data_IF_890239814068
#
_entry.id   IF_890239814068
#
_cell.length_a   1.000
_cell.length_b   1.000
_cell.length_c   1.000
_cell.angle_alpha   90.00
_cell.angle_beta   90.00
_cell.angle_gamma   90.00
#
_symmetry.space_group_name_H-M   'P 1'
#
loop_
_entity.id
_entity.type
_entity.pdbx_description
1 polymer ?
#
# COMPACT_ATOMS: atom_id res chain seq x y z
N UNK A 1 -30.12 17.14 2.54
CA UNK A 1 -28.98 16.43 3.44
C UNK A 1 -28.32 15.80 2.14
N UNK A 2 -27.18 16.55 1.90
CA UNK A 2 -25.78 15.86 1.03
C UNK A 2 -25.30 14.94 1.96
N UNK A 3 -25.48 14.02 1.17
CA UNK A 3 -25.01 12.15 1.11
C UNK A 3 -23.25 11.88 1.83
N UNK A 4 -22.48 13.05 1.76
CA UNK A 4 -21.58 13.31 2.04
C UNK A 4 -21.34 13.52 3.72
N UNK A 5 -22.24 13.76 4.41
CA UNK A 5 -22.36 14.01 6.42
C UNK A 5 -22.09 12.47 7.01
N UNK A 6 -21.27 11.60 6.33
CA UNK A 6 -21.43 10.22 6.66
C UNK A 6 -20.16 9.43 5.85
N UNK A 7 -19.37 9.90 5.33
CA UNK A 7 -18.10 9.02 4.78
C UNK A 7 -16.96 9.38 5.69
N UNK A 8 -16.09 8.14 5.81
CA UNK A 8 -15.93 7.60 6.67
C UNK A 8 -13.73 7.56 6.32
N UNK A 9 -12.98 7.30 6.63
CA UNK A 9 -11.47 7.06 6.41
C UNK A 9 -11.81 5.54 6.87
N UNK A 10 -10.92 4.90 5.63
CA UNK A 10 -10.37 3.92 6.08
C UNK A 10 -9.31 2.79 5.88
N UNK A 11 -8.88 2.66 7.07
CA UNK A 11 -7.11 2.20 7.15
C UNK A 11 -7.02 0.42 6.63
N UNK A 12 -6.28 0.30 5.70
CA UNK A 12 -5.82 -1.02 6.01
C UNK A 12 -4.41 -1.52 5.42
N UNK A 13 -3.96 -1.87 6.78
CA UNK A 13 -2.49 -1.87 7.19
C UNK A 13 -2.48 -3.38 7.47
N UNK A 14 -1.35 -4.08 6.95
CA UNK A 14 -0.93 -5.24 7.25
C UNK A 14 0.13 -5.74 6.25
N UNK A 15 0.69 -6.86 6.30
CA UNK A 15 2.35 -7.93 5.93
C UNK A 15 2.28 -7.18 4.29
N UNK A 16 3.33 -7.88 3.90
CA UNK A 16 2.98 -7.89 1.89
C UNK A 16 2.43 -9.14 1.72
N UNK A 17 2.24 -8.67 0.83
CA UNK A 17 1.21 -9.89 -0.22
C UNK A 17 0.07 -10.53 0.18
N UNK A 18 -0.41 -10.08 1.48
CA UNK A 18 -1.45 -10.55 1.92
C UNK A 18 -3.08 -10.31 1.38
N UNK A 19 -2.79 -9.21 0.62
CA UNK A 19 -3.87 -9.08 -0.61
C UNK A 19 -4.38 -7.75 -0.22
N UNK A 20 -4.17 -6.83 0.38
CA UNK A 20 -4.88 -5.47 0.98
C UNK A 20 -4.74 -4.81 -0.19
N UNK A 21 -4.18 -4.85 -1.21
CA UNK A 21 -4.71 -3.56 -2.31
C UNK A 21 -5.84 -4.20 -3.09
N UNK A 22 -5.87 -5.22 -3.26
CA UNK A 22 -7.36 -6.23 -4.18
C UNK A 22 -8.42 -6.14 -2.96
N UNK A 23 -8.57 -6.18 -1.73
CA UNK A 23 -8.99 -6.12 -0.90
C UNK A 23 -9.62 -4.36 -0.84
N UNK A 24 -8.58 -3.57 0.15
CA UNK A 24 -8.74 -2.00 -0.52
C UNK A 24 -9.72 -1.61 -1.46
N UNK A 25 -9.33 -1.91 -2.52
CA UNK A 25 -9.85 -1.69 -3.51
C UNK A 25 -11.38 -2.19 -3.98
N UNK A 26 -11.51 -3.26 -3.83
CA UNK A 26 -12.91 -3.87 -3.53
C UNK A 26 -13.83 -3.21 -2.85
N UNK A 27 -13.30 -3.04 -1.43
CA UNK A 27 -14.11 -2.13 -0.26
C UNK A 27 -14.36 -0.46 -1.42
N UNK A 28 -13.74 0.27 -1.74
CA UNK A 28 -13.44 1.16 -2.00
C UNK A 28 -15.06 1.12 -3.08
N UNK A 29 -14.80 0.04 -4.07
CA UNK A 29 -15.75 0.17 -5.37
C UNK A 29 -17.46 0.12 -4.94
N UNK A 30 -17.52 -0.69 -3.44
CA UNK A 30 -18.81 -1.53 -2.91
C UNK A 30 -19.11 -0.28 -2.24
N UNK A 31 -18.61 0.44 -1.81
CA UNK A 31 -19.17 2.29 -0.93
C UNK A 31 -19.01 2.97 -1.74
N UNK A 32 -18.38 3.37 -2.41
CA UNK A 32 -18.18 4.38 -3.64
C UNK A 32 -17.58 5.76 -3.39
N UNK A 33 -16.62 4.61 -2.87
CA UNK A 33 -15.32 5.54 -2.10
C UNK A 33 -13.71 5.31 -3.11
N UNK A 34 -12.77 6.29 -3.12
CA UNK A 34 -11.82 6.68 -3.03
C UNK A 34 -10.66 5.60 -2.77
N UNK A 35 -10.02 4.43 -4.08
CA UNK A 35 -9.01 4.02 -3.37
C UNK A 35 -7.70 4.37 -3.47
N UNK A 36 -6.84 4.50 -2.76
CA UNK A 36 -5.23 5.13 -2.33
C UNK A 36 -4.40 3.99 -1.92
N UNK A 37 -3.60 3.70 -3.20
CA UNK A 37 -2.81 2.46 -3.17
C UNK A 37 -1.35 3.34 -2.49
N UNK A 38 -0.91 3.32 -1.04
CA UNK A 38 0.45 4.24 -0.91
C UNK A 38 1.32 3.31 -0.98
N UNK A 39 1.32 2.19 -0.79
CA UNK A 39 2.99 1.12 -1.76
C UNK A 39 3.21 1.64 -2.89
N UNK A 40 2.31 1.88 -4.11
CA UNK A 40 2.50 3.01 -4.89
C UNK A 40 3.43 4.19 -5.04
N UNK A 41 3.09 4.84 -4.06
CA UNK A 41 3.98 5.95 -4.09
C UNK A 41 5.20 5.70 -3.86
N UNK A 42 5.68 4.96 -2.42
CA UNK A 42 6.95 5.04 -2.44
C UNK A 42 8.29 4.07 -3.58
N UNK A 43 6.85 3.20 -4.26
CA UNK A 43 7.54 2.39 -5.25
C UNK A 43 7.89 3.45 -6.41
N UNK A 44 6.84 4.63 -6.48
CA UNK A 44 7.10 5.69 -7.88
C UNK A 44 8.42 5.85 -7.23
N UNK A 45 8.27 7.27 -5.62
CA UNK A 45 9.98 7.04 -5.53
C UNK A 45 11.00 6.63 -5.90
N UNK A 46 10.70 5.39 -5.93
CA UNK A 46 12.32 4.34 -5.74
C UNK A 46 12.29 4.52 -7.43
N UNK A 47 11.48 3.55 -7.99
CA UNK A 47 11.58 3.63 -9.67
C UNK A 47 12.37 5.04 -9.75
N UNK A 48 11.89 6.40 -9.63
CA UNK A 48 12.88 8.08 -9.57
C UNK A 48 13.80 7.93 -9.62
N UNK A 49 14.01 7.36 -7.89
CA UNK A 49 15.57 6.77 -7.55
C UNK A 49 17.02 6.10 -8.19
N UNK A 50 15.77 4.88 -9.33
CA UNK A 50 16.57 4.24 -9.84
C UNK A 50 16.88 4.97 -11.42
N UNK A 51 15.91 5.45 -11.56
CA UNK A 51 16.05 6.23 -13.08
C UNK A 51 17.06 7.55 -12.96
N UNK A 52 17.12 7.84 -11.34
CA UNK A 52 18.04 9.11 -11.53
C UNK A 52 19.65 8.85 -10.95
N UNK A 53 19.80 7.46 -10.66
CA UNK A 53 20.85 7.37 -10.21
C UNK A 53 20.91 7.10 -8.48
N UNK A 54 20.22 7.08 -7.97
CA UNK A 54 20.28 6.99 -6.75
C UNK A 54 20.49 5.69 -6.08
N UNK A 55 20.11 4.94 -6.63
CA UNK A 55 19.98 3.28 -6.19
C UNK A 55 20.90 2.95 -7.58
N UNK A 56 22.22 1.98 -6.92
CA UNK A 56 22.40 1.50 -7.86
C UNK A 56 23.19 -0.19 -7.41
N UNK A 57 23.12 -1.10 -8.63
CA UNK A 57 23.31 -1.91 -7.93
C UNK A 57 22.44 -2.96 -6.54
N UNK A 58 21.64 -2.32 -6.24
CA UNK A 58 20.57 -2.37 -5.09
C UNK A 58 21.11 -1.45 -3.74
N UNK A 59 21.79 -0.59 -3.88
CA UNK A 59 22.62 -0.06 -2.79
C UNK A 59 21.96 1.22 -3.31
N UNK A 60 21.12 1.95 -2.02
CA UNK A 60 20.38 3.13 -1.75
C UNK A 60 21.62 3.88 -1.15
N UNK A 61 21.34 5.23 -1.79
CA UNK A 61 22.09 6.36 -1.35
C UNK A 61 21.12 7.37 -1.12
N UNK A 62 20.75 7.16 0.39
CA UNK A 62 19.48 7.99 1.29
C UNK A 62 20.04 9.56 0.92
N UNK A 63 21.25 9.79 0.89
CA UNK A 63 21.40 11.78 0.56
C UNK A 63 20.98 12.18 -0.80
N UNK A 64 21.06 11.12 -2.15
CA UNK A 64 20.77 11.44 -3.44
C UNK A 64 19.47 11.67 -3.82
N UNK A 65 18.41 10.24 -2.62
CA UNK A 65 17.02 10.28 -2.82
C UNK A 65 16.73 11.26 -1.91
N UNK A 66 17.26 11.98 -1.30
CA UNK A 66 16.73 12.86 -0.60
C UNK A 66 16.95 14.55 -1.89
N UNK A 67 17.87 14.31 -2.46
CA UNK A 67 17.58 15.63 -3.31
C UNK A 67 16.64 15.25 -4.58
N UNK A 68 16.76 14.23 -4.51
CA UNK A 68 15.41 14.06 -5.75
C UNK A 68 13.79 14.39 -5.22
N UNK A 69 13.74 14.61 -3.99
CA UNK A 69 12.41 14.13 -3.61
C UNK A 69 11.91 16.00 -4.00
N UNK A 70 12.39 16.91 -4.28
CA UNK A 70 11.95 18.27 -4.77
C UNK A 70 11.66 18.22 -6.08
N UNK A 71 12.13 17.22 -6.69
CA UNK A 71 12.19 17.01 -8.53
C UNK A 71 10.51 16.25 -8.63
N UNK A 72 10.49 15.70 -7.79
CA UNK A 72 8.99 14.52 -8.12
C UNK A 72 8.09 14.78 -7.46
N UNK A 73 6.75 15.04 -8.90
CA UNK A 73 5.52 15.19 -8.61
C UNK A 73 4.51 13.70 -8.74
N UNK A 74 4.00 13.06 -8.08
CA UNK A 74 2.82 11.73 -7.88
C UNK A 74 1.86 12.13 -8.16
N UNK A 75 1.61 11.78 -9.05
CA UNK A 75 -0.11 12.00 -9.31
C UNK A 75 -0.89 10.93 -9.59
N UNK A 76 -2.33 10.78 -9.42
CA UNK A 76 -3.25 9.52 -9.45
C UNK A 76 -4.35 10.17 -10.61
N UNK A 77 -4.17 9.35 -11.47
CA UNK A 77 -5.61 9.31 -12.71
C UNK A 77 -6.36 8.61 -13.14
N UNK A 78 -7.62 8.04 -12.37
CA UNK A 78 -8.77 7.37 -12.73
C UNK A 78 -8.61 6.26 -14.22
N UNK A 79 -8.61 5.52 -14.07
CA UNK A 79 -8.51 4.63 -15.21
C UNK A 79 -10.16 3.64 -15.42
N UNK A 80 -11.05 4.30 -16.07
CA UNK A 80 -11.65 3.38 -16.19
C UNK A 80 -11.66 2.21 -17.07
N UNK A 81 -11.19 1.67 -17.29
CA UNK A 81 -10.41 0.17 -18.08
C UNK A 81 -10.37 -0.65 -17.11
N UNK A 82 -9.33 -0.25 -15.74
CA UNK A 82 -9.03 -1.18 -14.33
C UNK A 82 -9.75 -0.66 -13.43
N UNK A 83 -10.98 0.05 -13.53
CA UNK A 83 -11.54 0.46 -12.68
C UNK A 83 -10.83 0.99 -11.40
N UNK A 84 -9.56 1.50 -11.53
CA UNK A 84 -9.17 2.09 -10.67
C UNK A 84 -8.27 2.95 -10.97
N UNK A 85 -7.07 4.00 -10.16
CA UNK A 85 -6.26 4.61 -10.44
C UNK A 85 -4.83 4.61 -10.99
N UNK A 86 -4.43 4.99 -12.05
CA UNK A 86 -2.81 4.75 -12.82
C UNK A 86 -2.31 5.78 -11.54
N UNK A 87 -0.99 5.65 -11.44
CA UNK A 87 -0.19 6.48 -10.84
C UNK A 87 1.03 6.43 -11.97
N UNK A 88 1.26 8.54 -11.29
CA UNK A 88 1.99 9.30 -12.57
C UNK A 88 2.95 9.49 -11.94
N UNK A 89 4.56 9.46 -12.57
CA UNK A 89 5.56 10.60 -12.36
C UNK A 89 5.74 11.50 -12.90
N UNK A 90 6.11 13.14 -12.50
CA UNK A 90 6.04 13.86 -13.65
C UNK A 90 5.36 14.11 -14.46
N UNK A 91 4.48 13.61 -14.93
CA UNK A 91 3.33 13.47 -16.03
C UNK A 91 3.37 11.96 -16.67
N UNK A 92 4.31 10.79 -16.22
CA UNK A 92 4.31 10.20 -16.77
C UNK A 92 3.87 8.91 -16.35
N UNK A 93 3.21 7.87 -16.81
CA UNK A 93 2.44 6.78 -16.63
C UNK A 93 3.61 5.67 -16.01
N UNK A 94 3.44 5.45 -15.31
CA UNK A 94 4.91 4.89 -14.05
C UNK A 94 3.70 3.39 -13.79
N UNK A 95 2.87 3.26 -13.89
CA UNK A 95 1.54 2.24 -13.31
C UNK A 95 2.19 0.77 -13.28
N UNK A 96 2.69 0.28 -14.54
CA UNK A 96 3.57 -1.20 -14.88
C UNK A 96 5.07 -0.89 -13.91
N UNK A 97 5.63 0.01 -14.14
CA UNK A 97 7.45 0.09 -13.75
C UNK A 97 7.21 -0.37 -12.85
N UNK A 98 6.64 0.46 -11.68
CA UNK A 98 6.53 0.23 -10.02
C UNK A 98 6.30 -0.96 -9.49
N UNK A 99 5.98 -2.19 -10.49
CA UNK A 99 5.68 -3.09 -9.96
C UNK A 99 6.91 -4.47 -10.21
N UNK A 100 8.14 -4.28 -10.45
CA UNK A 100 9.01 -5.18 -11.24
C UNK A 100 10.19 -5.45 -10.06
N UNK A 101 10.49 -6.66 -10.07
CA UNK A 101 11.09 -7.45 -9.14
C UNK A 101 12.21 -6.13 -8.11
N UNK A 102 12.93 -5.74 -8.94
CA UNK A 102 14.26 -4.30 -9.17
C UNK A 102 13.82 -3.65 -8.16
N UNK A 103 12.32 -2.53 -8.39
CA UNK A 103 11.89 -1.97 -7.47
C UNK A 103 11.35 -2.13 -6.40
N UNK A 104 10.39 -4.02 -6.58
CA UNK A 104 10.72 -4.72 -5.11
C UNK A 104 11.27 -4.92 -4.29
N UNK A 105 12.96 -5.33 -4.57
CA UNK A 105 13.73 -5.11 -3.82
C UNK A 105 14.30 -3.89 -2.64
N UNK A 106 13.84 -2.57 -3.50
CA UNK A 106 14.93 -1.66 -2.73
C UNK A 106 13.82 -0.96 -2.23
N UNK A 107 12.51 -0.90 -2.39
CA UNK A 107 10.79 0.03 -2.00
C UNK A 107 10.98 0.08 -0.07
N UNK A 108 11.81 -1.24 -0.15
CA UNK A 108 11.25 -1.03 2.00
C UNK A 108 12.61 0.15 2.27
N UNK A 109 13.83 -0.44 1.83
CA UNK A 109 14.93 0.77 2.05
C UNK A 109 14.16 2.26 1.94
N UNK A 110 14.28 2.51 0.46
CA UNK A 110 13.74 3.69 0.17
C UNK A 110 12.28 4.24 1.38
N UNK A 111 11.35 3.31 1.61
CA UNK A 111 10.61 3.29 2.33
C UNK A 111 11.19 3.83 3.99
N UNK A 112 11.98 3.39 4.28
CA UNK A 112 12.75 3.81 5.47
C UNK A 112 13.31 5.07 5.52
N UNK A 113 13.30 5.97 4.65
CA UNK A 113 14.05 6.97 4.66
C UNK A 113 13.27 8.38 5.37
N UNK A 114 13.61 9.05 6.42
CA UNK A 114 12.84 9.78 7.28
C UNK A 114 12.13 11.15 5.95
N UNK A 115 13.13 12.07 5.37
CA UNK A 115 12.71 12.70 4.46
C UNK A 115 11.25 12.12 3.19
N UNK A 116 11.77 10.95 2.92
CA UNK A 116 10.52 10.45 2.00
C UNK A 116 9.32 10.18 2.58
N UNK A 117 9.33 9.80 4.03
CA UNK A 117 8.60 9.32 4.61
C UNK A 117 7.42 10.82 4.91
N UNK A 118 8.19 11.34 5.59
CA UNK A 118 7.39 12.87 5.97
C UNK A 118 6.96 13.83 4.43
N UNK A 119 7.31 13.35 3.31
CA UNK A 119 6.83 13.98 2.03
C UNK A 119 5.63 12.85 1.89
N UNK A 120 5.82 11.73 1.38
CA UNK A 120 4.12 10.90 1.38
C UNK A 120 3.05 10.85 2.53
N UNK A 121 3.62 11.11 3.54
CA UNK A 121 2.57 10.91 4.31
C UNK A 121 1.85 12.16 4.59
N UNK A 122 2.53 13.63 4.62
CA UNK A 122 1.62 14.79 4.16
C UNK A 122 0.77 14.38 2.64
N UNK A 123 1.03 14.00 1.95
CA UNK A 123 0.37 14.23 1.09
C UNK A 123 -0.75 13.27 0.95
N UNK A 124 -0.49 12.23 1.58
CA UNK A 124 -1.50 11.17 2.08
C UNK A 124 -3.13 11.45 2.75
N UNK A 125 -2.17 12.65 3.40
CA UNK A 125 -3.65 13.07 4.56
C UNK A 125 -4.31 14.00 3.97
N UNK A 126 -3.15 14.63 2.66
CA UNK A 126 -4.37 15.78 1.46
C UNK A 126 -5.06 15.08 0.73
N UNK A 127 -4.75 14.14 0.41
CA UNK A 127 -5.74 13.10 -0.10
C UNK A 127 -6.95 12.45 0.45
N UNK A 128 -6.60 11.69 1.82
CA UNK A 128 -7.86 11.63 2.87
C UNK A 128 -8.65 12.92 3.47
N UNK A 129 -8.38 14.00 3.16
CA UNK A 129 -8.76 15.18 3.83
C UNK A 129 -10.30 15.51 3.22
N UNK A 130 -10.63 15.08 2.19
CA UNK A 130 -12.24 15.00 2.08
C UNK A 130 -12.81 13.82 2.41
N UNK A 131 -12.36 12.59 3.20
CA UNK A 131 -12.98 11.66 3.64
C UNK A 131 -13.80 10.53 2.19
N UNK A 132 -14.25 9.16 2.92
CA UNK A 132 -14.75 8.42 1.56
C UNK A 132 -13.39 7.83 0.99
N UNK A 133 -12.44 7.70 1.72
CA UNK A 133 -11.29 7.17 1.17
C UNK A 133 -10.49 5.73 1.69
N UNK A 134 -10.28 4.48 1.08
CA UNK A 134 -9.84 3.68 1.68
C UNK A 134 -8.33 3.71 1.19
N UNK A 135 -7.56 3.59 1.92
CA UNK A 135 -6.20 4.00 1.87
C UNK A 135 -5.62 2.53 2.43
N UNK A 136 -4.56 1.67 1.57
CA UNK A 136 -3.31 0.44 2.77
C UNK A 136 -2.34 0.84 2.36
N UNK A 137 -1.47 0.53 3.43
CA UNK A 137 -0.28 0.53 3.61
C UNK A 137 0.29 0.25 4.95
N UNK A 138 0.99 0.72 5.62
CA UNK A 138 1.79 -0.30 6.25
C UNK A 138 1.66 0.70 7.93
N UNK A 139 1.33 1.95 7.97
CA UNK A 139 1.38 2.72 9.08
C UNK A 139 -0.08 4.03 8.88
N UNK A 140 -0.94 3.68 8.08
CA UNK A 140 -2.07 4.42 7.81
C UNK A 140 -2.79 4.67 9.15
N UNK A 141 -3.41 3.82 9.54
CA UNK A 141 -4.08 3.65 11.28
C UNK A 141 -3.02 3.69 12.19
N UNK A 142 -2.19 4.28 12.14
CA UNK A 142 -0.68 4.45 13.55
C UNK A 142 -0.48 6.12 12.85
N UNK A 143 -0.13 6.34 12.04
CA UNK A 143 0.27 7.49 11.80
C UNK A 143 -0.42 8.46 10.73
N UNK A 144 -0.53 7.92 9.26
CA UNK A 144 -1.15 8.72 8.41
C UNK A 144 -2.66 9.19 8.80
N UNK A 145 -3.83 8.16 9.25
CA UNK A 145 -4.88 8.60 9.84
C UNK A 145 -5.49 7.63 11.26
N UNK A 146 -4.61 7.99 12.14
CA UNK A 146 -4.39 7.71 13.82
C UNK A 146 -5.87 7.95 14.22
N UNK A 147 -6.55 8.32 13.47
CA UNK A 147 -8.04 8.74 13.90
C UNK A 147 -9.48 8.38 12.62
N UNK A 148 -9.05 7.46 12.11
CA UNK A 148 -9.85 6.86 11.05
C UNK A 148 -10.82 6.13 11.83
N UNK A 149 -12.23 6.06 11.33
CA UNK A 149 -12.71 5.52 12.02
C UNK A 149 -12.88 4.26 12.00
N UNK A 150 -12.40 3.27 10.51
CA UNK A 150 -12.43 1.91 10.90
C UNK A 150 -10.79 1.82 10.08
N UNK A 151 -10.58 0.67 11.13
CA UNK A 151 -8.98 0.45 10.49
C UNK A 151 -8.89 -1.28 10.60
N UNK A 152 -8.40 -1.78 9.85
CA UNK A 152 -8.08 -2.89 9.07
C UNK A 152 -6.56 -3.47 9.56
N UNK A 153 -6.15 -4.17 10.10
CA UNK A 153 -4.68 -4.70 9.99
C UNK A 153 -4.92 -6.60 9.14
N UNK A 154 -4.74 -6.17 8.34
CA UNK A 154 -4.27 -7.86 7.25
C UNK A 154 -3.22 -8.70 7.66
N UNK A 155 -3.40 -9.79 7.97
CA UNK A 155 -2.85 -10.64 7.75
C UNK A 155 -3.08 -12.24 7.36
N UNK A 156 -1.72 -12.80 6.61
CA UNK A 156 -2.43 -14.30 6.11
C UNK A 156 -0.77 -14.76 6.57
N UNK A 157 -1.32 -16.31 6.84
CA UNK A 157 0.35 -17.15 6.72
C UNK A 157 1.41 -16.60 5.39
N UNK A 158 2.33 -16.70 6.03
CA UNK A 158 3.89 -16.09 5.18
C UNK A 158 3.77 -16.99 4.35
N UNK A 159 3.49 -18.42 4.04
CA UNK A 159 3.56 -19.75 2.99
C UNK A 159 2.77 -19.17 1.72
N UNK A 160 1.47 -18.75 2.25
CA UNK A 160 0.44 -18.15 1.65
C UNK A 160 0.49 -16.90 0.88
N UNK A 161 0.90 -16.10 1.66
CA UNK A 161 1.79 -14.97 0.74
C UNK A 161 2.72 -15.23 -0.60
N UNK A 162 3.85 -15.62 0.06
CA UNK A 162 4.52 -16.01 -0.78
C UNK A 162 3.84 -16.85 -2.00
N UNK A 163 3.00 -17.99 -1.75
CA UNK A 163 2.37 -18.97 -3.35
C UNK A 163 1.77 -17.83 -3.89
N UNK A 164 0.96 -16.69 -3.34
CA UNK A 164 0.30 -15.58 -4.09
C UNK A 164 1.25 -14.46 -4.79
N UNK A 165 1.92 -14.54 -4.02
CA UNK A 165 3.05 -13.55 -4.94
C UNK A 165 3.52 -14.47 -5.91
N UNK A 166 4.26 -15.74 -5.98
CA UNK A 166 4.36 -16.38 -7.36
C UNK A 166 3.62 -16.69 -8.13
N UNK A 167 2.54 -16.85 -7.99
CA UNK A 167 1.70 -17.01 -8.80
C UNK A 167 1.43 -15.79 -9.74
N UNK A 168 1.17 -14.67 -9.53
CA UNK A 168 1.06 -13.57 -9.66
C UNK A 168 2.16 -12.75 -10.39
N UNK A 169 3.54 -13.35 -10.06
CA UNK A 169 4.35 -12.99 -10.88
C UNK A 169 4.69 -14.19 -12.16
N UNK A 170 4.39 -14.62 -11.88
CA UNK A 170 4.50 -16.26 -13.24
C UNK A 170 3.10 -15.88 -14.22
N UNK A 171 2.20 -15.40 -13.29
CA UNK A 171 1.22 -15.25 -14.42
C UNK A 171 1.63 -13.82 -15.17
N UNK A 172 2.23 -12.97 -15.31
CA UNK A 172 2.95 -11.90 -15.85
C UNK A 172 4.20 -11.89 -16.43
N UNK A 173 4.58 -13.37 -16.87
CA UNK A 173 6.10 -14.05 -17.64
C UNK A 173 7.17 -13.82 -16.79
N UNK A 174 7.14 -13.42 -15.31
CA UNK A 174 8.19 -12.93 -14.56
C UNK A 174 9.00 -14.51 -14.22
N UNK A 175 10.19 -14.69 -14.11
CA UNK A 175 10.82 -15.94 -13.63
C UNK A 175 11.86 -15.88 -12.36
N UNK A 176 10.57 -16.66 -11.83
CA UNK A 176 11.04 -16.29 -9.75
C UNK A 176 11.12 -18.18 -9.82
N UNK A 177 11.50 -18.15 -8.53
CA UNK A 177 11.42 -19.54 -7.65
C UNK A 177 10.58 -18.96 -6.55
N UNK A 178 9.87 -19.94 -6.27
CA UNK A 178 9.31 -20.41 -4.25
C UNK A 178 9.90 -19.42 -3.68
N UNK A 179 10.91 -20.43 -3.55
CA UNK A 179 12.23 -19.89 -2.50
C UNK A 179 12.53 -18.41 -2.48
N UNK A 180 12.38 -18.03 -3.61
CA UNK A 180 13.54 -16.25 -4.17
C UNK A 180 11.87 -15.49 -2.74
N UNK A 181 10.61 -15.63 -3.37
CA UNK A 181 9.71 -15.23 -3.02
C UNK A 181 9.52 -15.51 -1.55
N UNK A 182 9.44 -16.28 -1.29
CA UNK A 182 9.67 -16.63 0.27
C UNK A 182 10.80 -15.48 1.37
N UNK A 183 11.48 -15.85 0.71
CA UNK A 183 13.01 -15.04 1.45
C UNK A 183 12.51 -13.55 1.10
N UNK A 184 12.21 -12.95 0.09
CA UNK A 184 11.60 -11.81 -0.13
C UNK A 184 10.66 -11.22 0.87
N UNK A 185 9.66 -11.70 0.90
CA UNK A 185 8.22 -11.48 1.60
C UNK A 185 9.03 -11.35 3.07
N UNK A 186 9.72 -12.32 3.78
CA UNK A 186 10.11 -12.72 5.08
C UNK A 186 10.94 -10.97 5.49
N UNK A 187 12.07 -10.69 4.79
CA UNK A 187 12.88 -9.82 4.41
C UNK A 187 12.05 -8.73 4.56
N UNK A 188 11.11 -8.21 3.63
CA UNK A 188 10.48 -7.06 4.24
C UNK A 188 9.21 -6.66 4.83
N UNK A 189 8.50 -7.93 5.43
CA UNK A 189 8.73 -7.78 6.40
C UNK A 189 8.89 -7.53 7.66
N UNK A 190 9.92 -7.57 7.66
CA UNK A 190 11.47 -8.05 9.42
C UNK A 190 11.47 -6.29 8.82
N UNK A 191 11.99 -6.03 7.91
CA UNK A 191 12.06 -4.70 7.49
C UNK A 191 11.22 -3.69 7.56
N UNK A 192 9.98 -3.83 7.62
CA UNK A 192 8.67 -3.00 7.87
C UNK A 192 8.88 -3.11 9.37
N UNK A 193 8.77 -4.15 9.87
CA UNK A 193 8.45 -3.77 11.63
C UNK A 193 9.78 -3.76 12.39
N UNK A 194 10.94 -3.46 11.50
CA UNK A 194 12.07 -3.19 12.74
C UNK A 194 12.12 -1.53 12.22
N UNK A 195 11.72 -1.29 10.98
CA UNK A 195 12.55 0.76 10.76
C UNK A 195 12.17 1.50 12.04
N UNK A 196 12.92 2.15 12.02
CA UNK A 196 12.92 3.51 13.45
C UNK A 196 11.77 4.40 13.32
N UNK A 197 11.44 4.28 12.43
CA UNK A 197 10.25 5.45 11.89
C UNK A 197 8.93 4.56 11.12
N UNK A 198 7.73 5.08 11.63
CA UNK A 198 6.48 4.56 11.57
C UNK A 198 6.71 2.93 10.97
N UNK A 199 7.72 1.71 12.02
CA UNK A 199 7.25 0.78 12.09
C UNK A 199 6.04 -0.24 11.87
N UNK A 200 5.74 -1.17 10.66
CA UNK A 200 4.28 -1.83 10.68
C UNK A 200 3.93 -2.30 12.28
N UNK A 201 2.63 -1.69 12.50
CA UNK A 201 2.25 -2.27 13.87
C UNK A 201 0.78 -1.98 13.99
N UNK A 202 0.27 -3.18 14.52
CA UNK A 202 -1.65 -3.09 14.76
C UNK A 202 -1.86 -2.09 15.30
N UNK A 203 -2.86 -1.09 14.91
CA UNK A 203 -2.99 0.00 15.82
C UNK A 203 -4.07 -0.35 16.82
N UNK A 204 -4.08 0.14 18.06
CA UNK A 204 -4.52 -0.47 19.20
C UNK A 204 -6.44 -0.80 19.00
N UNK A 205 -7.08 -0.32 18.25
CA UNK A 205 -8.24 -0.17 17.60
C UNK A 205 -8.48 -1.00 16.18
N UNK A 206 -7.41 -1.32 15.53
CA UNK A 206 -7.40 -2.06 14.59
C UNK A 206 -7.96 -3.75 14.65
N UNK A 207 -9.16 -3.83 13.58
CA UNK A 207 -10.06 -5.39 13.33
C UNK A 207 -8.98 -5.83 12.52
N UNK A 208 -8.53 -7.02 13.55
CA UNK A 208 -7.64 -8.13 12.69
C UNK A 208 -8.51 -8.80 11.76
N UNK A 209 -7.76 -8.98 10.39
CA UNK A 209 -8.76 -9.82 9.44
C UNK A 209 -7.26 -10.92 9.02
N UNK A 210 -7.55 -12.31 9.44
CA UNK A 210 -6.48 -13.24 9.55
C UNK A 210 -7.32 -13.90 7.69
N UNK A 211 -6.53 -13.48 6.10
CA UNK A 211 -7.35 -13.95 5.62
C UNK A 211 -6.76 -15.14 4.28
N UNK A 212 -6.16 -15.83 5.25
CA UNK A 212 -5.10 -16.97 5.00
C UNK A 212 -6.19 -18.08 3.64
N UNK A 213 -7.24 -18.22 4.55
CA UNK A 213 -8.09 -19.47 3.68
C UNK A 213 -9.36 -18.88 3.35
N UNK A 214 -9.50 -17.54 3.52
CA UNK A 214 -10.46 -16.67 3.13
C UNK A 214 -10.19 -16.21 1.31
N UNK A 215 -11.70 -16.13 0.82
CA UNK A 215 -11.84 -16.09 -0.86
C UNK A 215 -12.25 -14.17 -0.48
N UNK A 216 -12.34 -13.49 -1.79
CA UNK A 216 -12.54 -11.69 -1.74
C UNK A 216 -13.60 -12.20 -1.03
N UNK A 217 -14.91 -12.72 -1.80
CA UNK A 217 -15.99 -12.39 -1.09
C UNK A 217 -16.10 -12.98 0.12
N UNK A 218 -15.87 -14.31 0.61
CA UNK A 218 -15.80 -13.98 2.02
C UNK A 218 -15.93 -12.88 3.12
N UNK A 219 -14.55 -12.10 2.32
CA UNK A 219 -13.71 -10.77 3.15
C UNK A 219 -14.60 -9.80 3.15
N UNK A 220 -15.44 -9.93 1.55
CA UNK A 220 -16.49 -8.88 1.48
C UNK A 220 -17.37 -8.78 2.59
N UNK A 221 -18.28 -10.08 2.47
CA UNK A 221 -19.08 -10.35 3.19
C UNK A 221 -18.99 -9.91 4.86
N UNK A 222 -17.46 -10.53 5.42
CA UNK A 222 -17.28 -10.05 6.84
C UNK A 222 -17.08 -8.69 7.25
N UNK A 223 -16.19 -7.74 5.93
CA UNK A 223 -16.02 -6.55 5.87
C UNK A 223 -17.76 -5.62 6.10
N UNK A 224 -18.58 -5.98 5.49
CA UNK A 224 -19.58 -5.82 5.20
C UNK A 224 -20.49 -5.87 6.65
N UNK A 225 -20.36 -6.77 7.01
CA UNK A 225 -21.25 -6.94 8.19
C UNK A 225 -20.45 -5.74 9.97
N UNK A 226 -19.10 -5.68 9.48
CA UNK A 226 -18.73 -5.01 10.59
C UNK A 226 -18.44 -3.60 10.03
N UNK A 227 -18.52 -3.06 9.07
CA UNK A 227 -18.75 -1.13 8.65
C UNK A 227 -20.12 -0.85 9.22
N UNK A 228 -21.19 -2.49 8.91
CA UNK A 228 -22.93 -1.87 9.33
C UNK A 228 -22.78 -1.61 10.84
N UNK A 229 -21.90 -2.30 11.94
CA UNK A 229 -21.77 -2.34 12.80
C UNK A 229 -21.06 -1.27 13.23
N UNK A 230 -20.04 -0.40 12.86
CA UNK A 230 -18.98 1.17 13.25
C UNK A 230 -19.72 2.08 12.72
N UNK A 231 -20.87 2.20 11.81
CA UNK A 231 -21.26 2.92 11.28
C UNK A 231 -22.74 3.10 11.59
N UNK A 232 -23.35 2.14 12.47
CA UNK A 232 -24.75 2.60 13.14
C UNK A 232 -24.84 3.32 14.43
N UNK A 233 -24.93 4.84 14.50
CA UNK A 233 -25.55 6.02 14.54
C UNK A 233 -26.67 5.52 15.21
#
# INVERSE_FOLDING_TARGET
MSDTDHKIIIAVDGFSSCGKSTFAKAIAARLGYIFIDTGAMYRAVTLFALENGAIVSGIVDEEAVERLLDRIAITFRFNPARGASDIYVNGDLVEGKIRTIEVSNCVSQVSAIPAVRKKLVAMQQEMGGRRGVVMDGRDIGTVVFPDAELKLFMTADPKVRAQRRYDELTAKGQHVTLEEIERNVRERDAADMSRAISPLRQAADAVVLDNSHMTVDEQMEWFMKLFAERTKK
#
